data_IF_109725038799
#
_entry.id   IF_109725038799
#
_cell.length_a   1.000
_cell.length_b   1.000
_cell.length_c   1.000
_cell.angle_alpha   90.00
_cell.angle_beta   90.00
_cell.angle_gamma   90.00
#
_symmetry.space_group_name_H-M   'P 1'
#
loop_
_entity.id
_entity.type
_entity.pdbx_description
1 polymer ?
#
# COMPACT_ATOMS: atom_id res chain seq x y z
N UNK A 1 1.74 -9.80 -5.81
CA UNK A 1 2.70 -10.96 -5.07
C UNK A 1 2.11 -11.10 -3.75
N UNK A 2 2.41 -12.49 -3.10
CA UNK A 2 1.70 -12.91 -2.49
C UNK A 2 2.99 -12.74 -1.13
N UNK A 3 2.10 -12.93 0.13
CA UNK A 3 3.07 -13.03 1.47
C UNK A 3 2.01 -13.73 2.25
N UNK A 4 2.83 -14.09 3.04
CA UNK A 4 2.55 -14.82 3.85
C UNK A 4 2.81 -14.08 5.47
N UNK A 5 1.91 -13.93 6.20
CA UNK A 5 1.78 -13.18 7.26
C UNK A 5 2.00 -13.83 8.72
N UNK A 6 3.12 -14.14 9.21
CA UNK A 6 3.62 -15.55 10.13
C UNK A 6 4.08 -15.04 11.44
N UNK A 7 3.73 -15.79 12.46
CA UNK A 7 4.60 -15.65 13.64
C UNK A 7 5.93 -16.57 13.07
N UNK A 8 7.35 -15.62 13.40
CA UNK A 8 8.59 -16.06 13.38
C UNK A 8 9.29 -16.48 14.77
N UNK A 9 9.49 -17.84 14.98
CA UNK A 9 9.58 -18.51 16.08
C UNK A 9 10.86 -18.14 16.56
N UNK A 10 11.89 -17.84 15.89
CA UNK A 10 13.02 -17.08 16.40
C UNK A 10 13.47 -16.33 16.75
N UNK A 11 12.52 -15.37 15.75
CA UNK A 11 12.85 -13.53 16.00
C UNK A 11 11.66 -13.78 17.36
N UNK A 12 10.56 -14.56 17.75
CA UNK A 12 9.57 -14.11 18.79
C UNK A 12 8.14 -13.00 18.10
N UNK A 13 8.30 -12.93 17.16
CA UNK A 13 7.32 -11.82 16.46
C UNK A 13 6.63 -12.23 15.23
N UNK A 14 5.67 -11.08 15.05
CA UNK A 14 4.86 -11.50 13.76
C UNK A 14 6.16 -10.69 12.66
N UNK A 15 6.27 -11.96 11.36
CA UNK A 15 6.65 -11.31 10.30
C UNK A 15 6.20 -11.50 8.96
N UNK A 16 6.46 -10.89 7.67
CA UNK A 16 6.13 -11.44 6.40
C UNK A 16 6.77 -11.96 5.31
N UNK A 17 6.55 -12.87 4.66
CA UNK A 17 7.00 -13.65 3.69
C UNK A 17 6.71 -13.72 2.46
N UNK A 18 8.04 -13.74 1.36
CA UNK A 18 7.14 -13.15 -0.06
C UNK A 18 6.98 -14.91 0.01
N UNK A 19 5.45 -15.49 -0.80
CA UNK A 19 5.48 -16.67 -0.75
C UNK A 19 6.80 -17.11 -2.28
N UNK A 20 6.66 -16.57 -3.03
CA UNK A 20 7.53 -16.84 -4.33
C UNK A 20 8.94 -16.85 -4.00
N UNK A 21 9.40 -16.58 -2.74
CA UNK A 21 11.22 -16.78 -2.09
C UNK A 21 10.74 -17.66 -1.76
N UNK A 22 9.89 -18.86 -0.81
CA UNK A 22 9.97 -19.83 -0.37
C UNK A 22 10.45 -21.19 -0.89
N UNK A 23 11.33 -22.05 -0.20
CA UNK A 23 11.81 -23.26 -0.69
C UNK A 23 10.78 -24.46 0.48
N UNK A 24 10.85 -25.51 -0.08
CA UNK A 24 10.79 -27.37 1.14
C UNK A 24 9.88 -26.22 1.81
N UNK A 25 8.25 -25.95 1.77
CA UNK A 25 7.35 -26.28 2.55
C UNK A 25 7.40 -27.34 3.15
N UNK A 26 6.84 -27.66 4.97
CA UNK A 26 6.72 -29.05 5.31
C UNK A 26 5.75 -28.80 6.15
N UNK A 27 4.45 -29.32 5.80
CA UNK A 27 3.40 -29.42 7.26
C UNK A 27 3.79 -30.10 8.31
N UNK A 28 3.92 -29.49 9.22
CA UNK A 28 4.14 -30.30 10.83
C UNK A 28 2.98 -30.14 11.57
N UNK A 29 3.14 -31.71 12.87
CA UNK A 29 2.21 -31.62 13.44
C UNK A 29 2.11 -30.80 15.00
N UNK A 30 3.06 -29.27 14.90
CA UNK A 30 3.12 -28.57 15.57
C UNK A 30 2.17 -27.58 16.03
N UNK A 31 1.57 -27.35 16.71
CA UNK A 31 0.74 -25.69 17.28
C UNK A 31 1.15 -24.93 16.67
N UNK A 32 -0.03 -24.23 15.86
CA UNK A 32 0.91 -22.67 16.07
C UNK A 32 0.49 -21.77 17.26
N UNK A 33 2.54 -21.34 16.92
CA UNK A 33 2.98 -20.10 17.98
C UNK A 33 2.13 -18.92 17.65
N UNK A 34 2.19 -18.25 18.57
CA UNK A 34 1.96 -16.73 18.94
C UNK A 34 0.31 -16.38 18.18
N UNK A 35 -0.16 -17.35 18.89
CA UNK A 35 -1.84 -17.22 18.39
C UNK A 35 -2.34 -16.12 19.21
N UNK A 36 -1.43 -15.44 20.68
CA UNK A 36 -1.79 -14.43 21.59
C UNK A 36 -1.65 -12.86 20.13
N UNK A 37 -0.84 -13.22 19.68
CA UNK A 37 -0.06 -11.66 18.65
C UNK A 37 -1.44 -11.62 17.46
N UNK A 38 -1.91 -12.98 16.96
CA UNK A 38 -2.93 -12.77 16.55
C UNK A 38 -4.26 -12.97 16.79
N UNK A 39 -4.89 -12.40 17.80
CA UNK A 39 -6.17 -12.24 18.07
C UNK A 39 -7.27 -11.77 18.07
N UNK A 40 -8.75 -11.81 17.90
CA UNK A 40 -9.97 -11.54 17.21
C UNK A 40 -9.62 -9.63 16.78
N UNK A 41 -8.70 -9.02 17.40
CA UNK A 41 -8.39 -7.17 16.85
C UNK A 41 -7.16 -7.56 16.05
N UNK A 42 -6.64 -8.90 15.41
CA UNK A 42 -5.50 -8.61 14.40
C UNK A 42 -6.52 -8.48 12.91
N UNK A 43 -5.66 -6.88 12.69
CA UNK A 43 -6.26 -6.66 11.31
C UNK A 43 -5.47 -6.57 10.26
N UNK A 44 -5.73 -7.80 9.43
CA UNK A 44 -4.63 -8.32 8.84
C UNK A 44 -4.37 -7.31 7.21
N UNK A 45 -5.41 -6.53 7.32
CA UNK A 45 -5.21 -5.27 6.29
C UNK A 45 -4.68 -4.27 6.87
N UNK A 46 -5.04 -3.92 7.93
CA UNK A 46 -3.62 -2.58 8.51
C UNK A 46 -2.73 -3.18 8.67
N UNK A 47 -2.03 -4.24 9.16
CA UNK A 47 -0.61 -4.70 9.54
C UNK A 47 -0.18 -4.86 8.02
N UNK A 48 -0.97 -4.99 6.85
CA UNK A 48 -0.39 -5.10 5.32
C UNK A 48 0.04 -3.38 4.59
N UNK A 49 -1.08 -2.69 5.39
CA UNK A 49 -0.97 -1.18 5.40
C UNK A 49 0.44 -0.74 5.53
N UNK A 50 0.45 -0.83 7.01
CA UNK A 50 1.60 -0.54 7.38
C UNK A 50 3.02 -0.82 7.60
N UNK A 51 3.23 -2.39 7.40
CA UNK A 51 4.34 -2.90 6.89
C UNK A 51 4.76 -2.86 5.75
N UNK A 52 4.05 -2.47 4.65
CA UNK A 52 4.12 -2.55 2.89
C UNK A 52 4.40 -1.10 3.06
N UNK A 53 3.83 -0.24 3.93
CA UNK A 53 3.86 1.45 3.92
C UNK A 53 4.99 1.65 4.84
N UNK A 54 6.37 0.59 4.56
CA UNK A 54 7.26 0.18 5.77
C UNK A 54 8.49 1.49 6.28
N UNK A 55 8.08 2.46 5.38
CA UNK A 55 8.99 3.41 5.85
C UNK A 55 7.90 4.66 6.12
N UNK A 56 8.21 5.49 7.39
CA UNK A 56 7.83 6.13 7.90
C UNK A 56 6.79 7.19 6.94
N UNK A 57 5.51 7.22 7.59
CA UNK A 57 5.01 8.01 6.90
C UNK A 57 3.74 8.30 7.18
N UNK A 58 2.76 9.36 7.21
CA UNK A 58 1.28 9.74 7.87
C UNK A 58 0.54 9.13 7.18
N UNK A 59 -0.30 8.10 7.90
CA UNK A 59 -1.59 8.02 6.91
C UNK A 59 -2.56 8.94 6.47
N UNK A 60 -2.59 9.14 5.29
CA UNK A 60 -3.58 10.12 5.00
C UNK A 60 -4.65 9.86 3.72
N UNK A 61 -5.74 10.94 3.45
CA UNK A 61 -6.89 10.98 2.86
C UNK A 61 -6.24 11.47 1.24
N UNK A 62 -5.98 10.87 0.30
CA UNK A 62 -5.14 11.66 -0.71
C UNK A 62 -5.92 11.24 -1.93
N UNK A 63 -6.47 13.02 -2.79
CA UNK A 63 -7.20 12.69 -4.20
C UNK A 63 -5.99 12.47 -4.89
N UNK A 64 -6.81 11.52 -5.89
CA UNK A 64 -6.24 11.23 -7.17
C UNK A 64 -6.94 11.62 -8.35
N UNK A 65 -6.25 12.17 -9.10
CA UNK A 65 -6.92 12.52 -10.83
C UNK A 65 -6.25 11.25 -11.67
N UNK A 66 -7.06 10.02 -12.27
CA UNK A 66 -6.87 9.55 -13.18
C UNK A 66 -7.51 9.29 -14.36
N UNK A 67 -6.72 9.40 -15.28
CA UNK A 67 -7.42 8.58 -16.75
C UNK A 67 -8.44 7.61 -16.54
N UNK A 68 -9.61 7.73 -17.36
CA UNK A 68 -10.52 6.53 -16.91
C UNK A 68 -9.93 4.90 -16.92
N UNK A 69 -9.35 5.07 -17.75
CA UNK A 69 -8.65 3.62 -18.11
C UNK A 69 -7.98 2.90 -16.77
N UNK A 70 -7.63 3.52 -16.33
CA UNK A 70 -7.00 3.26 -14.81
C UNK A 70 -7.93 2.66 -13.43
N UNK A 71 -9.34 2.75 -13.91
CA UNK A 71 -10.46 2.35 -13.26
C UNK A 71 -9.75 0.96 -12.15
N UNK A 72 -9.61 0.09 -13.72
CA UNK A 72 -9.29 -1.50 -12.66
C UNK A 72 -8.00 -1.37 -11.78
N UNK A 73 -7.01 -0.54 -12.43
CA UNK A 73 -5.61 -1.09 -12.05
C UNK A 73 -5.62 -0.14 -9.73
N UNK A 74 -7.40 0.65 -9.78
CA UNK A 74 -7.23 1.29 -8.92
C UNK A 74 -8.52 0.88 -7.94
N UNK A 75 -8.87 -0.06 -8.25
CA UNK A 75 -10.22 -1.38 -8.05
C UNK A 75 -8.78 -2.61 -7.67
N UNK A 76 -7.94 -2.97 -8.03
CA UNK A 76 -6.90 -3.81 -7.81
C UNK A 76 -6.13 -3.37 -6.58
N UNK A 77 -5.90 -2.13 -6.74
CA UNK A 77 -4.54 -1.12 -5.48
C UNK A 77 -5.61 -1.30 -4.34
N UNK A 78 -6.59 -0.77 -4.31
CA UNK A 78 -7.31 -0.04 -3.03
C UNK A 78 -8.52 -0.55 -2.61
N UNK A 79 -9.07 -1.82 -3.53
CA UNK A 79 -9.97 -2.63 -3.27
C UNK A 79 -11.23 -1.65 -3.27
N UNK A 80 -12.33 -2.24 -3.34
CA UNK A 80 -13.96 -2.02 -3.30
C UNK A 80 -14.64 -1.04 -2.67
N UNK A 81 -13.98 -0.46 -1.38
CA UNK A 81 -13.53 0.77 -0.85
C UNK A 81 -13.65 2.06 -0.84
N UNK A 82 -13.13 2.11 -2.63
CA UNK A 82 -12.55 3.37 -2.65
C UNK A 82 -13.83 4.52 -2.88
N UNK A 83 -13.25 5.85 -3.15
CA UNK A 83 -14.40 6.49 -3.33
C UNK A 83 -14.06 7.53 -4.54
N UNK A 84 -15.34 6.84 -5.51
CA UNK A 84 -14.99 7.75 -6.95
C UNK A 84 -15.97 8.47 -7.45
N UNK A 85 -15.20 9.54 -7.94
CA UNK A 85 -16.08 10.84 -8.14
C UNK A 85 -15.75 11.21 -10.10
N UNK A 86 -16.21 11.76 -11.05
CA UNK A 86 -16.50 11.71 -12.05
C UNK A 86 -15.36 13.44 -12.10
N UNK A 87 -14.37 13.65 -13.30
CA UNK A 87 -14.06 14.79 -13.55
C UNK A 87 -13.81 15.30 -14.68
N UNK A 88 -14.25 14.67 -15.42
CA UNK A 88 -14.28 15.29 -16.93
C UNK A 88 -14.45 13.98 -17.65
N UNK A 89 -14.55 14.00 -19.55
CA UNK A 89 -15.09 12.71 -20.05
C UNK A 89 -13.94 11.74 -19.88
N UNK A 90 -12.53 12.31 -19.75
CA UNK A 90 -11.56 11.32 -20.08
C UNK A 90 -10.91 11.24 -18.76
N UNK A 91 -11.28 11.69 -17.73
CA UNK A 91 -10.93 11.44 -16.03
C UNK A 91 -11.99 11.31 -14.89
N UNK A 92 -11.25 10.39 -13.99
CA UNK A 92 -12.10 10.81 -13.07
C UNK A 92 -11.26 11.11 -11.36
N UNK A 93 -11.86 11.24 -10.26
CA UNK A 93 -11.49 11.50 -9.21
C UNK A 93 -11.18 10.58 -8.41
N UNK A 94 -10.48 10.19 -7.70
CA UNK A 94 -10.09 8.63 -6.34
C UNK A 94 -9.70 9.23 -5.19
N UNK A 95 -10.08 9.35 -4.24
CA UNK A 95 -9.88 9.28 -2.52
C UNK A 95 -9.72 7.86 -2.05
N UNK A 96 -8.71 8.06 -1.54
CA UNK A 96 -7.45 6.93 -1.00
C UNK A 96 -7.30 6.93 0.06
N UNK A 97 -7.34 6.56 1.40
CA UNK A 97 -6.46 6.51 2.06
C UNK A 97 -5.02 5.60 2.55
N UNK A 98 -4.11 6.30 1.92
CA UNK A 98 -2.62 5.93 1.70
C UNK A 98 -1.66 6.20 2.94
N UNK A 99 -0.37 5.18 3.54
CA UNK A 99 0.27 5.88 4.14
C UNK A 99 1.31 6.69 3.41
N UNK A 100 1.70 8.06 3.34
CA UNK A 100 2.80 9.35 2.21
C UNK A 100 4.08 8.93 2.69
N UNK A 101 4.77 8.18 1.38
CA UNK A 101 6.16 7.41 1.50
C UNK A 101 6.44 7.35 0.43
N UNK A 102 7.87 7.48 0.25
CA UNK A 102 8.70 7.24 -0.71
C UNK A 102 8.02 6.07 -1.85
N UNK A 103 7.68 4.92 -1.11
CA UNK A 103 6.73 3.55 -2.10
C UNK A 103 5.71 4.68 -2.52
N UNK A 104 4.54 5.05 -2.22
CA UNK A 104 3.29 5.76 -2.62
C UNK A 104 3.82 6.60 -3.49
N UNK A 105 5.12 7.70 -3.34
CA UNK A 105 5.19 8.08 -4.78
C UNK A 105 5.93 7.60 -5.41
N UNK A 106 6.91 6.83 -5.47
CA UNK A 106 7.44 5.92 -6.22
C UNK A 106 6.82 5.30 -7.49
N UNK A 107 5.39 4.71 -6.97
CA UNK A 107 4.40 4.14 -7.88
C UNK A 107 3.08 5.79 -8.63
N UNK A 108 2.79 6.42 -7.90
CA UNK A 108 2.61 7.60 -8.79
C UNK A 108 3.32 7.99 -9.92
N UNK A 109 4.52 8.01 -9.48
CA UNK A 109 5.81 8.78 -10.59
C UNK A 109 5.68 7.72 -11.70
N UNK A 110 5.53 5.88 -11.04
CA UNK A 110 5.43 5.05 -12.40
C UNK A 110 4.43 4.94 -13.32
N UNK A 111 3.55 5.92 -13.14
CA UNK A 111 2.74 6.15 -13.92
C UNK A 111 2.48 7.13 -14.97
N UNK A 112 3.43 7.62 -15.13
CA UNK A 112 3.88 8.91 -16.37
C UNK A 112 2.81 9.80 -16.18
N UNK A 113 2.39 10.33 -15.03
CA UNK A 113 1.38 11.67 -14.91
C UNK A 113 -0.13 11.29 -15.55
N UNK A 114 -0.31 10.08 -15.55
CA UNK A 114 -1.63 9.59 -15.93
C UNK A 114 -2.61 9.72 -15.05
N UNK A 115 -1.92 9.42 -13.18
CA UNK A 115 -2.06 9.56 -12.40
C UNK A 115 -1.60 10.46 -11.67
N UNK A 116 -2.63 11.76 -11.07
CA UNK A 116 -1.65 12.73 -10.19
C UNK A 116 -2.35 13.06 -9.02
N UNK A 117 -1.41 13.54 -8.28
CA UNK A 117 -2.02 13.63 -7.22
C UNK A 117 -2.58 15.03 -7.02
N UNK A 118 -3.63 15.31 -6.60
CA UNK A 118 -4.32 16.29 -6.30
C UNK A 118 -4.64 17.45 -4.86
N UNK A 119 -4.69 16.17 -4.29
CA UNK A 119 -5.05 17.39 -2.59
C UNK A 119 -4.18 15.47 -1.29
N UNK A 120 -3.85 16.13 -0.32
CA UNK A 120 -3.97 17.68 0.05
C UNK A 120 -3.05 18.46 -0.72
N UNK A 121 -2.48 19.62 -0.05
CA UNK A 121 -2.02 20.20 -0.74
C UNK A 121 -0.30 20.00 -0.30
N UNK A 122 -0.20 19.88 1.15
CA UNK A 122 1.02 19.22 1.55
C UNK A 122 1.77 18.27 1.25
N UNK A 123 0.91 17.22 0.76
CA UNK A 123 1.07 15.97 -0.29
C UNK A 123 1.93 16.26 -1.58
N UNK A 124 1.38 17.18 -2.15
CA UNK A 124 1.94 17.52 -3.34
C UNK A 124 3.16 18.19 -3.51
N UNK A 125 3.19 19.10 -2.19
CA UNK A 125 4.03 19.73 -1.78
C UNK A 125 5.40 18.84 -1.37
N UNK A 126 5.21 17.69 -0.99
CA UNK A 126 6.54 16.37 -0.58
C UNK A 126 6.83 15.85 -1.08
N UNK A 127 5.88 15.57 -2.53
CA UNK A 127 6.00 14.91 -3.74
C UNK A 127 6.70 15.64 -4.72
N UNK A 128 6.34 17.00 -4.72
CA UNK A 128 7.07 18.22 -5.26
C UNK A 128 8.80 17.78 -5.04
N UNK A 129 9.21 18.03 -3.55
CA UNK A 129 10.48 17.96 -3.08
C UNK A 129 10.63 16.65 -3.50
N UNK A 130 10.56 15.62 -3.39
CA UNK A 130 11.09 14.21 -3.72
C UNK A 130 11.56 14.16 -5.01
N UNK A 131 10.33 14.70 -6.32
CA UNK A 131 10.79 14.78 -7.50
C UNK A 131 12.23 15.21 -7.27
N UNK A 132 12.45 16.36 -6.87
CA UNK A 132 13.30 17.55 -6.83
C UNK A 132 14.72 16.80 -6.42
N UNK A 133 14.70 15.90 -5.40
CA UNK A 133 16.18 15.42 -4.76
C UNK A 133 16.57 14.92 -6.28
N UNK A 134 16.01 14.05 -7.12
CA UNK A 134 16.71 13.15 -8.42
C UNK A 134 17.31 14.39 -9.58
N UNK A 135 17.11 15.81 -9.48
CA UNK A 135 17.51 16.83 -10.02
C UNK A 135 18.36 17.53 -9.59
N UNK A 136 19.79 17.71 -10.16
CA UNK A 136 20.64 18.91 -9.81
C UNK A 136 19.85 20.57 -9.98
#
# INVERSE_FOLDING_TARGET
NYYLIAFDHDAGEIRHYRVDKMDSLVQTDLPREGKQLFDDRFDAAAYSRKVFGMFSGEEKTVKLKCLNRFIGVMLDRFGSSLRLFPADNEHFYLDVDVVVSPQFFSWVFSLEGDVRIVNPPEVCEAFEKQIHKFID
#
